data_IF_397003015239
#
_entry.id   IF_397003015239
#
_cell.length_a   1.000
_cell.length_b   1.000
_cell.length_c   1.000
_cell.angle_alpha   90.00
_cell.angle_beta   90.00
_cell.angle_gamma   90.00
#
_symmetry.space_group_name_H-M   'P 1'
#
loop_
_entity.id
_entity.type
_entity.pdbx_description
1 polymer ?
#
# COMPACT_ATOMS: atom_id res chain seq x y z
N UNK A 1 -8.38 -56.50 -35.78
CA UNK A 1 -6.54 -55.97 -35.65
C UNK A 1 -6.91 -54.29 -34.69
N UNK A 2 -8.03 -54.12 -35.08
CA UNK A 2 -8.25 -52.55 -35.10
C UNK A 2 -9.02 -52.59 -33.27
N UNK A 3 -9.61 -53.16 -32.41
CA UNK A 3 -9.91 -53.52 -30.53
C UNK A 3 -8.89 -53.23 -30.12
N UNK A 4 -7.76 -53.10 -30.48
CA UNK A 4 -6.49 -53.38 -28.82
C UNK A 4 -6.02 -51.81 -28.87
N UNK A 5 -6.57 -50.73 -30.08
CA UNK A 5 -5.81 -49.15 -29.94
C UNK A 5 -7.24 -48.27 -29.36
N UNK A 6 -8.37 -49.05 -29.33
CA UNK A 6 -9.35 -48.41 -28.87
C UNK A 6 -8.95 -48.24 -27.07
N UNK A 7 -8.66 -49.61 -26.77
CA UNK A 7 -8.59 -49.93 -24.88
C UNK A 7 -7.73 -49.59 -24.88
N UNK A 8 -5.97 -49.17 -25.34
CA UNK A 8 -5.37 -48.32 -25.24
C UNK A 8 -5.92 -46.91 -25.23
N UNK A 9 -6.48 -46.35 -25.95
CA UNK A 9 -6.66 -44.67 -25.69
C UNK A 9 -7.47 -44.57 -24.57
N UNK A 10 -9.01 -45.52 -24.87
CA UNK A 10 -9.66 -45.34 -23.67
C UNK A 10 -8.55 -45.57 -22.11
N UNK A 11 -7.86 -46.31 -22.04
CA UNK A 11 -6.81 -46.26 -20.98
C UNK A 11 -5.76 -44.99 -20.77
N UNK A 12 -5.31 -44.80 -21.95
CA UNK A 12 -4.60 -43.40 -21.86
C UNK A 12 -5.41 -42.21 -21.46
N UNK A 13 -6.65 -42.08 -21.90
CA UNK A 13 -7.78 -40.90 -21.54
C UNK A 13 -8.41 -41.02 -19.95
N UNK A 14 -8.16 -42.45 -19.58
CA UNK A 14 -8.49 -42.78 -18.35
C UNK A 14 -7.05 -42.48 -16.98
N UNK A 15 -5.77 -42.78 -17.13
CA UNK A 15 -4.88 -42.26 -16.65
C UNK A 15 -5.02 -41.19 -16.53
N UNK A 16 -5.36 -39.93 -18.23
CA UNK A 16 -5.09 -38.29 -17.70
C UNK A 16 -6.15 -37.72 -16.79
N UNK A 17 -7.46 -38.26 -16.85
CA UNK A 17 -8.23 -38.30 -15.65
C UNK A 17 -7.55 -37.90 -14.04
N UNK A 18 -7.00 -39.02 -13.73
CA UNK A 18 -6.66 -38.60 -12.25
C UNK A 18 -5.90 -37.40 -12.22
N UNK A 19 -4.51 -37.22 -13.41
CA UNK A 19 -3.70 -36.19 -13.37
C UNK A 19 -4.32 -35.02 -13.60
N UNK A 20 -5.14 -34.70 -14.25
CA UNK A 20 -5.88 -33.37 -14.51
C UNK A 20 -6.57 -33.14 -12.92
N UNK A 21 -7.25 -34.10 -12.66
CA UNK A 21 -8.41 -34.15 -11.58
C UNK A 21 -7.23 -33.73 -10.12
N UNK A 22 -6.20 -33.99 -9.98
CA UNK A 22 -5.17 -33.32 -8.79
C UNK A 22 -4.41 -32.06 -9.07
N UNK A 23 -4.39 -31.71 -10.86
CA UNK A 23 -3.64 -30.42 -11.24
C UNK A 23 -5.29 -29.23 -10.77
N UNK A 24 -6.41 -29.87 -10.33
CA UNK A 24 -7.32 -29.01 -10.23
C UNK A 24 -7.65 -28.67 -8.84
N UNK A 25 -8.51 -27.76 -8.06
CA UNK A 25 -8.69 -27.81 -6.42
C UNK A 25 -10.24 -28.55 -6.50
N UNK A 26 -9.79 -29.26 -5.69
CA UNK A 26 -11.83 -30.22 -5.81
C UNK A 26 -12.34 -29.41 -4.96
N UNK A 27 -12.48 -28.13 -4.55
CA UNK A 27 -13.85 -27.50 -3.51
C UNK A 27 -15.02 -26.97 -4.68
N UNK A 28 -14.46 -26.73 -5.67
CA UNK A 28 -15.12 -26.21 -6.87
C UNK A 28 -14.48 -24.51 -7.16
N UNK A 29 -13.71 -24.34 -6.72
CA UNK A 29 -13.35 -22.89 -7.07
C UNK A 29 -12.88 -22.61 -8.31
N UNK A 30 -13.14 -21.38 -8.76
CA UNK A 30 -13.18 -21.06 -10.55
C UNK A 30 -12.02 -19.89 -10.54
N UNK A 31 -11.00 -20.04 -11.56
CA UNK A 31 -10.33 -19.13 -12.11
C UNK A 31 -10.61 -17.90 -12.09
N UNK A 32 -9.98 -16.72 -12.50
CA UNK A 32 -10.59 -15.80 -12.78
C UNK A 32 -11.23 -15.53 -14.11
N UNK A 33 -11.19 -16.86 -14.94
CA UNK A 33 -11.06 -17.45 -16.52
C UNK A 33 -12.68 -18.13 -16.38
N UNK A 34 -12.86 -18.51 -15.56
CA UNK A 34 -13.93 -19.50 -15.21
C UNK A 34 -13.91 -20.81 -15.09
N UNK A 35 -12.05 -20.65 -15.68
CA UNK A 35 -12.15 -22.37 -15.75
C UNK A 35 -11.56 -22.57 -14.37
N UNK A 36 -11.55 -24.43 -13.92
CA UNK A 36 -11.51 -24.72 -12.24
C UNK A 36 -10.48 -24.04 -11.81
N UNK A 37 -9.89 -23.93 -10.83
CA UNK A 37 -8.91 -23.40 -10.53
C UNK A 37 -7.75 -24.61 -10.10
N UNK A 38 -6.31 -24.25 -10.93
CA UNK A 38 -5.38 -25.31 -10.94
C UNK A 38 -4.43 -25.31 -9.33
N UNK A 39 -4.32 -26.34 -8.57
CA UNK A 39 -4.20 -26.43 -7.20
C UNK A 39 -2.58 -25.65 -6.94
N UNK A 40 -2.05 -25.90 -8.14
CA UNK A 40 -0.53 -24.68 -7.92
C UNK A 40 -0.63 -23.30 -8.07
N UNK A 41 -1.30 -23.06 -8.79
CA UNK A 41 -1.93 -21.36 -9.23
C UNK A 41 -2.39 -20.78 -7.91
N UNK A 42 -3.31 -21.77 -7.47
CA UNK A 42 -4.28 -20.91 -6.86
C UNK A 42 -4.39 -21.39 -5.12
N UNK A 43 -3.61 -20.51 -4.83
CA UNK A 43 -3.44 -20.42 -2.98
C UNK A 43 -1.86 -21.26 -2.61
N UNK A 44 -1.31 -21.32 -1.69
CA UNK A 44 -0.15 -21.17 -1.09
C UNK A 44 0.60 -19.66 -1.28
N UNK A 45 2.03 -19.76 -0.73
CA UNK A 45 3.25 -19.43 -0.47
C UNK A 45 3.04 -18.41 -1.35
N UNK A 46 3.01 -18.05 -2.67
CA UNK A 46 2.73 -17.29 -3.76
C UNK A 46 2.31 -16.10 -3.46
N UNK A 47 0.75 -16.52 -2.86
CA UNK A 47 -0.12 -15.26 -2.55
C UNK A 47 0.39 -14.62 -1.19
N UNK A 48 1.17 -15.47 -0.16
CA UNK A 48 1.29 -14.94 1.34
C UNK A 48 2.55 -14.06 1.10
N UNK A 49 3.78 -14.61 0.03
CA UNK A 49 4.68 -13.73 -0.24
C UNK A 49 5.05 -12.01 -0.21
N UNK A 50 4.01 -11.40 -1.33
CA UNK A 50 3.32 -10.10 -1.73
C UNK A 50 2.82 -9.59 -0.62
N UNK A 51 1.95 -10.34 0.35
CA UNK A 51 1.26 -9.41 1.74
C UNK A 51 2.07 -9.60 2.56
N UNK A 52 3.18 -10.68 3.26
CA UNK A 52 4.08 -10.46 3.97
C UNK A 52 5.27 -9.40 3.51
N UNK A 53 5.59 -9.03 2.49
CA UNK A 53 6.51 -8.59 2.19
C UNK A 53 6.32 -6.65 1.97
N UNK A 54 4.61 -6.80 1.61
CA UNK A 54 3.95 -5.56 1.82
C UNK A 54 4.34 -5.17 3.27
N UNK A 55 3.96 -6.08 4.17
CA UNK A 55 3.80 -5.67 6.11
C UNK A 55 4.97 -5.71 6.48
N UNK A 56 5.60 -5.98 5.82
CA UNK A 56 7.04 -6.02 6.43
C UNK A 56 8.06 -4.53 6.44
N UNK A 57 7.70 -4.34 4.56
CA UNK A 57 8.00 -2.78 4.16
C UNK A 57 6.96 -1.88 5.19
N UNK A 58 5.41 -1.84 5.56
CA UNK A 58 4.84 -1.42 6.04
C UNK A 58 5.14 -1.08 7.38
N UNK A 59 5.46 -2.12 8.06
CA UNK A 59 6.42 -1.90 9.39
C UNK A 59 7.86 -1.16 9.23
N UNK A 60 8.47 -1.50 8.55
CA UNK A 60 10.01 -0.97 8.45
C UNK A 60 9.74 0.64 8.22
N UNK A 61 8.76 1.11 7.34
CA UNK A 61 8.67 2.51 6.92
C UNK A 61 7.93 3.02 8.06
N UNK A 62 7.36 2.47 9.14
CA UNK A 62 6.37 3.16 9.77
C UNK A 62 7.47 3.05 10.82
N UNK A 63 7.88 2.29 11.63
CA UNK A 63 8.98 2.16 12.67
C UNK A 63 10.22 3.33 12.77
N UNK A 64 10.53 3.67 11.29
CA UNK A 64 11.70 3.95 10.84
C UNK A 64 11.20 5.62 10.92
N UNK A 65 10.03 5.73 10.38
CA UNK A 65 9.84 7.24 10.61
C UNK A 65 9.56 7.74 11.37
N UNK A 66 8.61 6.88 12.90
CA UNK A 66 8.83 7.10 14.06
C UNK A 66 9.75 6.92 14.98
N UNK A 67 10.91 6.49 14.65
CA UNK A 67 11.93 7.06 15.64
C UNK A 67 12.63 7.95 15.66
N UNK A 68 12.84 8.35 14.13
CA UNK A 68 13.09 9.72 13.74
C UNK A 68 12.52 10.48 13.69
N UNK A 69 10.94 10.43 14.10
CA UNK A 69 9.98 11.87 14.11
C UNK A 69 10.02 12.29 15.54
N UNK A 70 10.37 11.47 16.58
CA UNK A 70 10.55 12.01 17.98
C UNK A 70 11.78 13.00 18.25
N UNK A 71 12.37 12.58 17.30
CA UNK A 71 14.25 13.03 17.90
C UNK A 71 14.47 14.26 17.09
N UNK A 72 13.66 14.54 15.94
CA UNK A 72 13.39 15.50 14.69
C UNK A 72 12.56 16.50 15.64
N UNK A 73 11.27 16.20 15.95
CA UNK A 73 10.77 17.20 16.59
C UNK A 73 11.48 17.69 18.02
N UNK A 74 12.15 17.19 18.97
CA UNK A 74 12.92 17.39 19.79
C UNK A 74 14.22 18.24 19.86
N UNK A 75 14.74 17.96 19.29
CA UNK A 75 16.14 18.27 18.71
C UNK A 75 16.34 19.37 17.54
N UNK A 76 15.43 19.10 16.14
CA UNK A 76 15.41 20.05 15.08
C UNK A 76 15.04 21.00 15.32
N UNK A 77 13.26 21.07 15.88
CA UNK A 77 12.24 21.55 16.16
C UNK A 77 12.16 22.33 17.52
N UNK A 78 12.99 22.02 18.39
CA UNK A 78 13.01 22.56 19.75
C UNK A 78 11.56 22.35 20.57
N UNK A 79 10.61 21.63 20.08
CA UNK A 79 9.68 21.67 20.78
C UNK A 79 9.95 21.06 21.86
N UNK A 80 8.83 21.05 22.87
CA UNK A 80 9.03 20.52 24.41
C UNK A 80 8.73 19.17 24.00
N UNK A 81 8.97 18.12 25.10
CA UNK A 81 9.06 16.89 25.22
C UNK A 81 7.59 16.46 25.19
N UNK A 82 6.24 17.12 25.87
CA UNK A 82 4.64 16.68 25.62
C UNK A 82 4.34 16.85 24.26
N UNK A 83 4.92 18.44 23.85
CA UNK A 83 4.30 18.60 22.35
C UNK A 83 4.75 17.90 21.13
N UNK A 84 6.35 17.15 21.54
CA UNK A 84 6.45 16.64 20.65
C UNK A 84 6.05 14.99 20.91
N UNK A 85 5.57 14.52 21.88
CA UNK A 85 4.88 13.39 21.84
C UNK A 85 3.57 13.22 21.55
N UNK A 86 2.51 14.51 21.74
CA UNK A 86 1.54 14.50 21.14
C UNK A 86 1.73 14.94 19.51
N UNK A 87 2.37 15.22 19.11
CA UNK A 87 2.55 15.26 17.29
C UNK A 87 3.07 13.72 16.92
N UNK A 88 3.51 13.45 17.21
CA UNK A 88 4.03 11.88 16.92
C UNK A 88 2.90 11.38 17.36
N UNK A 89 2.07 11.52 18.06
CA UNK A 89 0.79 10.57 18.57
C UNK A 89 -0.17 10.70 17.49
N UNK A 90 -0.26 12.06 17.50
CA UNK A 90 -1.11 12.59 16.17
C UNK A 90 -0.99 12.24 14.59
N UNK A 91 0.21 11.79 14.54
CA UNK A 91 0.74 11.96 13.08
C UNK A 91 0.46 10.07 13.17
N UNK A 92 0.68 9.06 13.99
CA UNK A 92 0.32 7.59 14.30
C UNK A 92 -1.18 7.53 14.13
N UNK A 93 -1.81 8.33 15.05
CA UNK A 93 -3.42 8.24 14.68
C UNK A 93 -3.71 8.41 13.32
N UNK A 94 -3.20 9.46 12.42
CA UNK A 94 -3.36 9.78 11.60
C UNK A 94 -3.14 8.35 9.92
N UNK A 95 -2.18 7.91 10.46
CA UNK A 95 -1.58 6.74 9.77
C UNK A 95 -2.57 5.77 9.97
N UNK A 96 -3.30 5.52 11.20
CA UNK A 96 -4.60 4.58 10.99
C UNK A 96 -5.99 4.77 11.01
N UNK A 97 -6.11 6.17 11.00
CA UNK A 97 -7.23 7.00 10.63
C UNK A 97 -7.19 6.69 9.08
N UNK A 98 -6.35 6.62 8.35
CA UNK A 98 -6.10 6.80 6.70
C UNK A 98 -6.77 5.75 6.03
N UNK A 99 -6.59 3.96 6.31
CA UNK A 99 -7.03 2.71 5.87
C UNK A 99 -8.43 2.78 6.02
N UNK A 100 -8.90 3.07 6.79
CA UNK A 100 -10.29 2.90 7.83
C UNK A 100 -11.15 4.01 7.14
N UNK A 101 -10.57 5.50 6.60
CA UNK A 101 -11.13 6.33 5.73
C UNK A 101 -11.61 6.02 4.10
N UNK A 102 -9.92 5.47 3.67
CA UNK A 102 -10.15 4.76 2.45
C UNK A 102 -11.38 3.19 2.53
N UNK A 103 -11.70 2.55 3.60
CA UNK A 103 -12.31 1.49 3.52
C UNK A 103 -13.42 2.12 3.47
N UNK A 104 -13.92 2.89 4.08
CA UNK A 104 -15.50 3.34 4.20
C UNK A 104 -15.79 4.11 2.63
N UNK A 105 -14.98 5.12 2.14
CA UNK A 105 -14.85 4.97 0.57
C UNK A 105 -14.87 4.26 -0.50
N UNK A 106 -14.25 3.67 -0.11
CA UNK A 106 -14.47 2.03 -0.90
C UNK A 106 -15.89 0.98 -0.69
N UNK A 107 -15.98 0.96 0.37
CA UNK A 107 -17.63 0.66 0.35
C UNK A 107 -18.97 1.36 0.05
N UNK A 108 -18.39 2.53 0.09
CA UNK A 108 -19.91 3.87 -0.28
C UNK A 108 -19.94 4.37 -1.78
N UNK A 109 -19.39 4.47 -2.13
CA UNK A 109 -19.48 4.99 -3.75
C UNK A 109 -19.01 4.42 -4.97
N UNK A 110 -19.31 3.54 -5.75
CA UNK A 110 -19.02 2.97 -7.28
C UNK A 110 -17.78 2.54 -7.48
N UNK A 111 -17.15 1.05 -7.08
CA UNK A 111 -16.07 0.23 -7.79
C UNK A 111 -14.91 0.67 -7.17
N UNK A 112 -13.83 -0.37 -7.05
CA UNK A 112 -12.71 0.08 -6.51
C UNK A 112 -11.79 1.06 -7.40
N UNK A 113 -11.46 1.27 -8.20
CA UNK A 113 -11.22 2.06 -9.26
C UNK A 113 -11.18 3.60 -8.49
N UNK A 114 -12.40 4.25 -8.14
CA UNK A 114 -12.60 5.74 -8.36
C UNK A 114 -12.38 6.28 -7.02
N UNK A 115 -12.28 5.68 -5.87
CA UNK A 115 -12.01 5.57 -4.53
C UNK A 115 -10.33 5.95 -4.72
N UNK A 116 -9.72 5.33 -5.43
CA UNK A 116 -8.27 5.84 -5.66
C UNK A 116 -7.88 6.72 -6.54
N UNK A 117 -8.46 6.77 -7.86
CA UNK A 117 -8.37 8.17 -8.22
C UNK A 117 -8.78 9.19 -7.07
N UNK A 118 -9.68 9.35 -6.10
CA UNK A 118 -9.84 10.34 -5.69
C UNK A 118 -8.77 10.60 -4.26
N UNK A 119 -8.42 9.52 -3.64
CA UNK A 119 -7.35 9.89 -2.63
C UNK A 119 -5.72 9.95 -3.34
N UNK A 120 -5.61 9.85 -4.69
CA UNK A 120 -5.06 10.59 -5.16
C UNK A 120 -5.13 11.99 -5.45
N UNK A 121 -5.82 12.45 -6.02
CA UNK A 121 -6.66 13.62 -6.17
C UNK A 121 -6.47 14.43 -4.98
N UNK A 122 -7.07 14.17 -3.98
CA UNK A 122 -7.13 14.84 -3.29
C UNK A 122 -5.31 15.13 -2.51
N UNK A 123 -4.49 14.07 -2.54
CA UNK A 123 -3.18 13.88 -2.08
C UNK A 123 -2.54 15.26 -3.14
N UNK A 124 -2.41 15.25 -4.12
CA UNK A 124 -2.28 15.83 -5.20
C UNK A 124 -2.66 17.66 -4.86
N UNK A 125 -4.23 17.66 -4.50
CA UNK A 125 -4.89 18.70 -4.57
C UNK A 125 -4.45 19.41 -3.15
N UNK A 126 -3.88 18.94 -1.93
CA UNK A 126 -3.47 19.30 -0.73
C UNK A 126 -2.33 19.92 -1.12
N UNK A 127 -1.30 19.22 -1.84
CA UNK A 127 0.11 20.07 -1.87
C UNK A 127 0.42 20.83 -2.80
N UNK A 128 -0.55 21.81 -3.71
CA UNK A 128 -0.60 23.17 -3.80
C UNK A 128 -0.82 24.22 -3.03
N UNK A 129 -1.88 23.34 -2.24
CA UNK A 129 -2.87 24.80 -1.56
C UNK A 129 -2.04 24.80 -0.57
N UNK A 130 -1.36 23.72 0.38
CA UNK A 130 -0.25 24.34 1.47
C UNK A 130 0.99 24.91 0.84
N UNK A 131 1.44 24.46 -0.30
CA UNK A 131 2.56 25.08 -0.95
C UNK A 131 2.62 26.59 -1.35
N UNK A 132 0.93 27.13 -1.62
CA UNK A 132 1.20 28.49 -1.73
C UNK A 132 0.81 29.27 -0.70
N UNK A 133 0.21 28.93 -0.11
CA UNK A 133 -0.45 29.12 1.60
C UNK A 133 1.00 29.51 2.31
N UNK A 134 2.22 28.65 2.33
CA UNK A 134 3.60 28.92 3.29
C UNK A 134 4.49 29.58 2.56
N UNK A 135 4.79 29.19 0.75
CA UNK A 135 5.41 30.24 0.20
C UNK A 135 5.16 31.71 -0.10
N UNK A 136 4.03 32.41 0.10
CA UNK A 136 4.20 33.89 0.15
C UNK A 136 4.32 34.54 1.31
N UNK A 137 5.37 33.88 2.21
CA UNK A 137 6.08 34.70 3.38
C UNK A 137 7.59 34.84 3.65
N UNK A 138 8.13 34.05 2.51
CA UNK A 138 9.80 33.87 2.38
C UNK A 138 10.91 34.68 1.16
N UNK A 139 10.52 35.59 0.45
CA UNK A 139 11.12 36.71 0.42
C UNK A 139 11.08 37.80 0.17
N UNK A 140 11.37 39.11 0.71
CA UNK A 140 12.56 39.34 1.35
C UNK A 140 12.71 39.90 2.72
N UNK A 141 13.08 39.03 3.46
CA UNK A 141 13.93 39.47 4.64
C UNK A 141 15.26 39.58 4.72
N UNK A 142 15.80 38.93 3.69
CA UNK A 142 17.63 38.59 3.88
C UNK A 142 18.24 39.99 3.46
N UNK A 143 17.33 40.93 3.16
CA UNK A 143 17.75 42.47 2.75
C UNK A 143 18.23 43.31 3.96
N UNK A 144 17.80 43.03 4.91
CA UNK A 144 17.46 44.17 6.01
C UNK A 144 18.58 44.11 7.22
N UNK A 145 19.62 43.06 7.07
CA UNK A 145 20.69 42.85 8.20
C UNK A 145 22.18 43.23 7.83
N UNK A 146 22.26 44.12 6.71
CA UNK A 146 23.69 44.45 6.01
C UNK A 146 23.84 45.91 6.28
N UNK A 147 22.85 46.71 6.27
CA UNK A 147 22.52 48.25 6.66
C UNK A 147 23.31 48.62 8.13
N UNK A 148 23.27 47.95 9.17
CA UNK A 148 24.18 47.92 10.36
C UNK A 148 25.67 47.95 10.70
N UNK A 149 26.12 48.29 9.85
CA UNK A 149 27.99 48.93 9.88
C UNK A 149 27.93 49.80 10.83
N UNK A 150 28.80 49.53 12.05
CA UNK A 150 28.93 50.90 12.80
C UNK A 150 30.04 51.90 12.13
N UNK A 151 29.02 52.73 12.41
CA UNK A 151 30.09 54.59 12.33
C UNK A 151 30.79 54.69 13.53
N UNK A 152 31.73 55.20 13.80
CA UNK A 152 32.58 55.68 14.71
C UNK A 152 33.05 54.80 16.11
#
# INVERSE_FOLDING_TARGET
MASTDTEQQEHAVALLQPEVEEAYTTDGSLGVDGNPALKHRTGGWMACRPILGTEFCYCLAYYGITFNLVTYLTAELHQSNVAAANNVSTWQATCFLTPLAGAVAADSYWGRYRTMVVSCCIGVAVSPLHFIRSGLCLVPNFFFQTSNFPSH
#
